data_IF_578513384752
#
_entry.id   IF_578513384752
#
_cell.length_a   1.000
_cell.length_b   1.000
_cell.length_c   1.000
_cell.angle_alpha   90.00
_cell.angle_beta   90.00
_cell.angle_gamma   90.00
#
_symmetry.space_group_name_H-M   'P 1'
#
loop_
_entity.id
_entity.type
_entity.pdbx_description
1 polymer ?
#
# COMPACT_ATOMS: atom_id res chain seq x y z
N UNK A 1 31.58 -2.70 -1.72
CA UNK A 1 31.20 -2.90 -0.13
C UNK A 1 30.08 -2.77 0.26
N UNK A 2 29.36 -3.67 1.62
CA UNK A 2 28.07 -3.45 2.17
C UNK A 2 27.88 -2.58 1.88
N UNK A 3 26.69 -1.94 1.83
CA UNK A 3 26.49 -0.70 1.97
C UNK A 3 25.62 -0.25 3.45
N UNK A 4 25.68 0.85 3.74
CA UNK A 4 24.91 1.01 4.97
C UNK A 4 23.60 0.38 5.48
N UNK A 5 23.06 -0.07 6.48
CA UNK A 5 21.79 -0.28 6.87
C UNK A 5 20.86 0.89 6.91
N UNK A 6 19.87 1.10 6.31
CA UNK A 6 18.72 2.00 6.36
C UNK A 6 18.44 2.80 7.73
N UNK A 7 18.17 3.47 7.86
CA UNK A 7 18.06 4.26 9.59
C UNK A 7 16.03 4.41 9.23
N UNK A 8 16.03 4.46 8.09
CA UNK A 8 14.25 4.69 8.19
C UNK A 8 13.82 3.48 7.31
N UNK A 9 13.35 2.33 7.30
CA UNK A 9 12.13 1.88 6.24
C UNK A 9 11.03 2.93 6.49
N UNK A 10 10.40 3.44 5.30
CA UNK A 10 9.36 3.50 4.98
C UNK A 10 8.21 3.14 3.76
N UNK A 11 7.13 2.94 4.00
CA UNK A 11 6.29 1.45 3.59
C UNK A 11 4.44 2.60 3.03
N UNK A 12 4.99 2.37 1.59
CA UNK A 12 3.11 2.30 0.94
C UNK A 12 2.08 1.58 2.18
N UNK A 13 1.09 1.48 2.36
CA UNK A 13 0.11 1.29 3.05
C UNK A 13 -0.69 0.50 2.37
N UNK A 14 -1.90 0.69 1.43
CA UNK A 14 -2.77 -0.20 0.88
C UNK A 14 -1.70 -1.55 -0.21
N UNK A 15 -2.09 -2.69 -0.04
CA UNK A 15 -1.33 -3.76 -1.15
C UNK A 15 0.04 -3.98 -0.29
N UNK A 16 0.20 -3.17 0.23
CA UNK A 16 2.03 -3.55 0.83
C UNK A 16 1.78 -3.46 2.46
N UNK A 17 2.09 -2.85 3.23
CA UNK A 17 1.25 -3.63 4.48
C UNK A 17 0.07 -4.02 5.00
N UNK A 18 -1.07 -4.06 4.56
CA UNK A 18 -2.35 -4.83 4.76
C UNK A 18 -3.29 -5.05 3.29
N UNK A 19 -3.50 -5.76 3.01
CA UNK A 19 -4.09 -6.32 1.40
C UNK A 19 -5.61 -5.79 1.88
N UNK A 20 -5.46 -4.83 1.38
CA UNK A 20 -6.72 -3.89 1.01
C UNK A 20 -7.77 -4.16 0.15
N UNK A 21 -7.55 -4.98 -1.10
CA UNK A 21 -7.81 -5.34 -1.93
C UNK A 21 -9.01 -6.43 -1.87
N UNK A 22 -8.46 -7.61 -0.58
CA UNK A 22 -9.57 -8.51 -0.46
C UNK A 22 -10.55 -7.56 0.58
N UNK A 23 -10.48 -6.51 1.15
CA UNK A 23 -11.59 -5.58 1.89
C UNK A 23 -12.48 -4.75 0.69
N UNK A 24 -11.92 -4.37 -0.20
CA UNK A 24 -12.18 -3.91 -1.59
C UNK A 24 -13.17 -4.35 -2.26
N UNK A 25 -12.76 -6.19 -2.79
CA UNK A 25 -13.28 -7.32 -3.46
C UNK A 25 -14.76 -7.91 -2.51
N UNK A 26 -14.98 -7.41 -1.41
CA UNK A 26 -15.80 -7.78 -0.09
C UNK A 26 -17.12 -6.97 -0.67
N UNK A 27 -16.45 -5.40 -0.50
CA UNK A 27 -17.59 -4.56 -0.42
C UNK A 27 -17.96 -4.47 -2.47
N UNK A 28 -17.04 -4.41 -3.12
CA UNK A 28 -18.08 -4.46 -4.53
C UNK A 28 -18.75 -6.04 -4.76
N UNK A 29 -18.34 -6.90 -4.09
CA UNK A 29 -19.16 -8.52 -4.38
C UNK A 29 -20.81 -7.93 -3.58
N UNK A 30 -20.29 -7.59 -2.65
CA UNK A 30 -21.81 -7.10 -1.64
C UNK A 30 -22.91 -5.54 -2.11
N UNK A 31 -22.27 -4.91 -2.50
CA UNK A 31 -22.72 -3.39 -3.17
C UNK A 31 -23.45 -4.59 -4.74
N UNK A 32 -22.39 -5.40 -5.81
CA UNK A 32 -23.15 -5.71 -6.94
C UNK A 32 -24.12 -6.71 -6.64
N UNK A 33 -24.22 -7.48 -5.64
CA UNK A 33 -25.03 -8.57 -4.96
C UNK A 33 -26.77 -7.50 -4.66
N UNK A 34 -26.62 -6.46 -4.10
CA UNK A 34 -27.51 -5.59 -3.75
C UNK A 34 -28.30 -5.05 -5.07
N UNK A 35 -27.43 -4.42 -5.62
CA UNK A 35 -27.94 -3.51 -6.97
C UNK A 35 -28.05 -4.48 -7.94
N UNK A 36 -27.21 -5.30 -8.46
CA UNK A 36 -27.56 -5.84 -9.33
C UNK A 36 -27.70 -7.73 -9.72
N UNK A 37 -28.14 -7.87 -8.21
CA UNK A 37 -28.27 -9.41 -7.65
C UNK A 37 -27.42 -10.50 -8.52
N UNK A 38 -26.34 -9.96 -8.38
CA UNK A 38 -25.41 -10.86 -8.79
C UNK A 38 -24.61 -11.32 -7.11
N UNK A 39 -24.15 -12.85 -7.60
CA UNK A 39 -23.94 -13.45 -6.43
C UNK A 39 -22.52 -13.04 -5.99
N UNK A 40 -22.35 -13.63 -4.49
CA UNK A 40 -21.37 -12.95 -3.63
C UNK A 40 -20.02 -13.13 -4.09
N UNK A 41 -19.65 -14.70 -4.41
CA UNK A 41 -18.56 -15.15 -5.11
C UNK A 41 -18.41 -14.86 -6.54
N UNK A 42 -19.27 -14.48 -7.39
CA UNK A 42 -19.63 -14.15 -8.71
C UNK A 42 -18.85 -12.96 -9.15
N UNK A 43 -19.82 -11.55 -7.95
CA UNK A 43 -19.29 -10.66 -7.84
C UNK A 43 -17.85 -10.15 -7.11
N UNK A 44 -17.05 -10.89 -6.34
CA UNK A 44 -15.86 -11.24 -5.84
C UNK A 44 -14.91 -11.28 -6.90
N UNK A 45 -15.05 -12.28 -7.96
CA UNK A 45 -14.32 -13.10 -8.74
C UNK A 45 -14.02 -11.71 -9.79
N UNK A 46 -15.29 -11.08 -10.32
CA UNK A 46 -15.25 -10.07 -11.59
C UNK A 46 -14.82 -9.02 -10.75
N UNK A 47 -15.06 -8.12 -9.66
CA UNK A 47 -14.10 -7.12 -9.16
C UNK A 47 -12.30 -7.11 -9.03
N UNK A 48 -12.38 -8.40 -9.28
CA UNK A 48 -10.65 -8.83 -8.92
C UNK A 48 -10.48 -8.62 -10.61
N UNK A 49 -11.13 -9.40 -11.25
CA UNK A 49 -10.62 -9.43 -12.37
C UNK A 49 -10.90 -8.14 -14.04
N UNK A 50 -11.44 -7.28 -12.86
CA UNK A 50 -11.72 -6.21 -13.71
C UNK A 50 -10.80 -4.80 -12.79
N UNK A 51 -9.91 -5.42 -11.79
CA UNK A 51 -9.09 -4.57 -11.28
C UNK A 51 -7.83 -3.62 -11.88
N UNK A 52 -7.66 -2.65 -11.46
CA UNK A 52 -6.59 -1.69 -11.98
C UNK A 52 -7.51 -0.45 -12.85
N UNK A 53 -8.63 -0.45 -12.75
CA UNK A 53 -9.58 0.90 -13.06
C UNK A 53 -10.65 1.05 -12.28
N UNK A 54 -11.30 2.00 -12.23
CA UNK A 54 -12.51 3.00 -11.23
C UNK A 54 -13.51 1.74 -10.95
N UNK A 55 -13.75 1.43 -9.84
CA UNK A 55 -14.81 0.58 -9.86
C UNK A 55 -16.06 0.90 -10.78
N UNK A 56 -16.72 2.01 -10.62
CA UNK A 56 -17.60 2.42 -11.65
C UNK A 56 -17.21 2.32 -13.16
N UNK A 57 -16.37 2.26 -13.87
CA UNK A 57 -15.91 1.29 -15.11
C UNK A 57 -15.46 0.36 -15.39
N UNK A 58 -15.25 -0.74 -14.04
CA UNK A 58 -15.24 -1.70 -13.59
C UNK A 58 -16.69 -2.74 -13.75
N UNK A 59 -17.89 -1.41 -13.42
CA UNK A 59 -19.34 -1.80 -13.36
C UNK A 59 -19.80 -1.89 -14.90
N UNK A 60 -19.49 -0.83 -15.29
CA UNK A 60 -19.60 -1.06 -16.93
C UNK A 60 -19.16 -2.00 -18.27
N UNK A 61 -18.10 -2.93 -17.51
CA UNK A 61 -17.50 -4.14 -18.16
C UNK A 61 -18.36 -5.02 -17.43
N UNK A 62 -19.15 -4.91 -16.27
CA UNK A 62 -19.46 -6.20 -16.04
C UNK A 62 -21.21 -6.31 -15.96
N UNK A 63 -21.67 -5.33 -16.04
CA UNK A 63 -23.33 -5.03 -16.07
C UNK A 63 -23.21 -4.14 -17.43
N UNK A 64 -22.66 -3.86 -18.52
CA UNK A 64 -23.00 -2.65 -19.62
C UNK A 64 -24.20 -1.68 -19.28
N UNK A 65 -24.33 -0.70 -19.51
CA UNK A 65 -25.18 0.37 -19.58
C UNK A 65 -26.01 0.21 -18.32
N UNK A 66 -25.65 -0.16 -17.17
CA UNK A 66 -26.99 -0.55 -16.55
C UNK A 66 -27.96 0.44 -15.47
N UNK A 67 -28.47 1.21 -15.76
CA UNK A 67 -29.21 2.60 -14.72
C UNK A 67 -28.66 2.17 -13.36
N UNK A 68 -28.20 1.14 -12.83
CA UNK A 68 -28.30 0.86 -11.38
C UNK A 68 -26.50 0.85 -11.31
N UNK A 69 -25.66 1.46 -12.08
CA UNK A 69 -24.20 1.12 -11.93
C UNK A 69 -23.79 2.15 -11.37
N UNK A 70 -24.67 3.72 -11.54
CA UNK A 70 -23.91 4.97 -10.37
C UNK A 70 -24.55 4.73 -9.34
N UNK A 71 -25.45 4.23 -8.59
CA UNK A 71 -25.99 4.26 -6.90
C UNK A 71 -25.02 2.97 -6.74
N UNK A 72 -24.66 1.92 -6.84
CA UNK A 72 -23.60 0.94 -7.01
C UNK A 72 -22.17 1.31 -6.87
N UNK A 73 -21.86 2.28 -7.50
CA UNK A 73 -20.63 3.03 -7.73
C UNK A 73 -20.79 3.81 -5.89
N UNK A 74 -21.66 4.53 -6.06
CA UNK A 74 -21.92 6.12 -4.59
C UNK A 74 -21.80 4.74 -3.35
N UNK A 75 -22.58 3.40 -3.17
CA UNK A 75 -22.33 2.96 -2.34
C UNK A 75 -21.15 1.91 -2.06
N UNK A 76 -20.45 1.83 -3.15
CA UNK A 76 -18.77 1.41 -3.06
C UNK A 76 -18.11 2.69 -2.54
N UNK A 77 -17.99 3.50 -3.12
CA UNK A 77 -17.25 4.83 -2.32
C UNK A 77 -17.85 5.07 -1.06
N UNK A 78 -18.85 4.93 -0.44
CA UNK A 78 -19.20 4.87 0.87
C UNK A 78 -18.77 4.29 1.61
N UNK A 79 -18.54 3.18 1.13
CA UNK A 79 -18.51 1.86 1.94
C UNK A 79 -16.97 1.65 2.02
N UNK A 80 -16.21 1.98 0.87
CA UNK A 80 -14.77 2.09 0.92
C UNK A 80 -13.74 2.22 2.01
N UNK A 81 -14.30 2.67 2.82
CA UNK A 81 -13.89 3.39 4.37
C UNK A 81 -14.07 2.30 5.20
N UNK A 82 -15.27 1.91 5.38
CA UNK A 82 -15.77 0.31 5.66
C UNK A 82 -14.63 -0.91 5.72
N UNK A 83 -14.50 -0.99 4.11
CA UNK A 83 -13.46 -1.71 3.97
C UNK A 83 -11.91 -1.89 4.29
N UNK A 84 -11.11 -0.32 4.56
CA UNK A 84 -10.64 -0.13 4.85
C UNK A 84 -9.97 -0.97 6.18
N UNK A 85 -10.86 -0.23 7.03
CA UNK A 85 -11.64 -0.81 8.75
C UNK A 85 -11.51 -2.66 8.67
N UNK A 86 -12.03 -3.10 7.91
CA UNK A 86 -12.38 -4.22 7.99
C UNK A 86 -10.81 -5.20 7.38
N UNK A 87 -10.19 -4.34 7.10
CA UNK A 87 -8.69 -5.01 6.81
C UNK A 87 -7.76 -5.09 7.80
N UNK A 88 -6.95 -6.44 8.34
CA UNK A 88 -6.57 -6.22 9.83
C UNK A 88 -4.84 -6.75 8.82
N UNK A 89 -3.78 -6.54 9.66
CA UNK A 89 -2.49 -6.41 9.26
C UNK A 89 -1.92 -8.32 9.72
N UNK A 90 -1.37 -8.51 8.74
CA UNK A 90 -1.09 -9.91 8.56
C UNK A 90 0.18 -10.78 9.49
N UNK A 91 0.08 -11.60 10.27
CA UNK A 91 0.96 -11.84 11.01
C UNK A 91 3.00 -11.32 10.57
N UNK A 92 2.74 -11.98 9.03
CA UNK A 92 4.07 -11.76 8.49
C UNK A 92 4.41 -10.53 8.54
N UNK A 93 3.24 -9.18 8.53
CA UNK A 93 3.82 -7.73 8.48
C UNK A 93 4.19 -7.34 9.97
N UNK A 94 3.48 -7.89 10.67
CA UNK A 94 3.25 -7.41 12.12
C UNK A 94 4.92 -7.95 12.55
N UNK A 95 4.85 -9.14 12.58
CA UNK A 95 6.52 -9.82 12.70
C UNK A 95 7.53 -9.05 11.78
N UNK A 96 7.78 -8.68 10.65
CA UNK A 96 8.78 -7.68 9.52
C UNK A 96 9.19 -6.45 10.76
N UNK A 97 8.04 -5.62 10.77
CA UNK A 97 8.03 -4.50 11.53
C UNK A 97 8.82 -4.76 12.87
N UNK A 98 8.31 -5.49 13.82
CA UNK A 98 8.63 -5.97 14.44
C UNK A 98 10.17 -5.89 14.56
N UNK A 99 11.09 -6.85 13.72
CA UNK A 99 12.04 -7.02 13.37
C UNK A 99 12.96 -5.83 13.04
N UNK A 100 12.76 -4.93 12.27
CA UNK A 100 13.19 -3.87 11.81
C UNK A 100 13.54 -2.40 13.21
N UNK A 101 12.06 -2.86 13.93
CA UNK A 101 12.04 -1.93 15.23
C UNK A 101 13.21 -2.23 16.00
N UNK A 102 13.33 -3.71 16.52
CA UNK A 102 14.08 -4.10 17.46
C UNK A 102 15.36 -3.95 16.78
N UNK A 103 15.78 -3.85 15.59
CA UNK A 103 16.98 -3.61 15.45
C UNK A 103 17.63 -2.14 15.39
N UNK A 104 16.82 -1.19 15.64
CA UNK A 104 16.58 0.19 15.97
C UNK A 104 16.37 1.49 14.93
N UNK A 105 15.65 0.04 13.62
CA UNK A 105 15.12 0.83 12.21
C UNK A 105 13.91 1.71 12.55
N UNK A 106 13.91 3.23 12.21
CA UNK A 106 12.35 3.86 12.59
C UNK A 106 11.54 3.11 11.42
N UNK A 107 10.25 3.52 11.37
CA UNK A 107 9.07 2.97 10.81
C UNK A 107 8.49 4.34 10.17
N UNK A 108 8.24 4.76 8.72
CA UNK A 108 7.24 5.19 8.61
C UNK A 108 6.12 4.88 7.46
N UNK A 109 4.89 5.47 7.68
CA UNK A 109 4.17 5.14 6.76
C UNK A 109 3.95 6.35 5.56
N UNK A 110 4.08 6.19 4.53
CA UNK A 110 3.40 7.16 3.35
C UNK A 110 2.13 6.37 2.78
N UNK A 111 0.87 7.08 2.80
CA UNK A 111 -0.32 6.35 2.36
C UNK A 111 -1.10 7.51 1.14
N UNK A 112 -2.10 7.27 0.15
CA UNK A 112 -2.34 8.18 -0.23
C UNK A 112 -3.74 8.03 0.72
N UNK A 113 -4.30 7.54 1.57
CA UNK A 113 -5.36 7.51 2.44
C UNK A 113 -5.67 8.84 3.02
N UNK A 114 -6.63 9.88 3.44
CA UNK A 114 -6.34 10.93 3.98
C UNK A 114 -5.96 10.74 5.40
N UNK A 115 -5.24 11.64 5.86
CA UNK A 115 -4.70 11.02 6.92
C UNK A 115 -5.32 10.82 8.17
N UNK A 116 -6.60 11.20 8.52
CA UNK A 116 -7.44 11.40 9.24
C UNK A 116 -7.76 9.49 9.56
N UNK A 117 -7.86 9.19 8.01
CA UNK A 117 -8.56 7.52 8.36
C UNK A 117 -7.18 6.97 8.25
N UNK A 118 -5.97 7.24 7.77
CA UNK A 118 -4.78 6.08 8.22
C UNK A 118 -4.54 6.34 9.74
N UNK A 119 -4.50 7.77 10.72
CA UNK A 119 -4.48 7.60 11.88
C UNK A 119 -5.33 7.14 12.59
N UNK A 120 -6.94 6.91 12.30
CA UNK A 120 -7.31 6.23 13.03
C UNK A 120 -7.27 4.46 12.45
N UNK A 121 -7.08 4.28 11.74
CA UNK A 121 -6.48 2.96 10.95
C UNK A 121 -5.66 2.25 12.25
N UNK A 122 -4.03 3.11 12.54
CA UNK A 122 -3.54 2.73 12.80
C UNK A 122 -3.61 2.72 14.23
N UNK A 123 -4.77 3.33 15.42
CA UNK A 123 -4.86 3.55 16.41
C UNK A 123 -5.89 2.38 16.70
N UNK A 124 -6.40 1.80 15.94
CA UNK A 124 -7.54 0.67 16.38
C UNK A 124 -6.56 -0.75 15.79
N UNK A 125 -5.63 -0.58 15.29
CA UNK A 125 -4.61 -1.41 14.87
C UNK A 125 -3.13 -1.14 15.65
N UNK A 126 -2.87 -1.59 16.93
CA UNK A 126 -2.17 -0.83 17.70
C UNK A 126 -0.43 -1.94 17.79
N UNK A 127 -0.75 -3.29 17.18
CA UNK A 127 0.14 -4.52 16.67
C UNK A 127 0.92 -3.66 15.57
N UNK A 128 0.61 -2.98 15.25
CA UNK A 128 1.56 -2.16 14.04
C UNK A 128 2.17 -0.56 14.78
N UNK A 129 2.81 -0.69 15.18
CA UNK A 129 3.68 0.67 15.72
C UNK A 129 4.50 1.16 14.51
N UNK A 130 3.73 2.70 13.88
CA UNK A 130 4.83 3.28 13.21
C UNK A 130 5.06 4.77 13.99
N UNK A 131 6.38 4.68 13.54
CA UNK A 131 6.98 6.17 14.10
C UNK A 131 7.01 7.49 13.79
N UNK A 132 6.19 7.20 12.44
CA UNK A 132 5.38 8.46 11.74
C UNK A 132 4.52 7.88 10.65
N UNK A 133 3.58 8.61 10.57
CA UNK A 133 2.03 8.05 9.52
C UNK A 133 2.12 9.50 8.74
N UNK A 134 1.56 9.13 7.41
CA UNK A 134 1.64 10.09 6.37
C UNK A 134 0.70 9.80 5.58
N UNK A 135 -0.28 10.31 5.78
CA UNK A 135 -1.12 10.27 4.41
C UNK A 135 -1.23 11.67 3.94
N UNK A 136 -2.58 11.71 2.93
CA UNK A 136 -2.77 12.77 2.10
C UNK A 136 -4.05 13.79 2.92
N UNK A 137 -3.42 15.22 3.51
CA UNK A 137 -4.25 15.87 3.82
C UNK A 137 -5.14 17.23 2.86
N UNK A 138 -4.91 17.02 2.02
CA UNK A 138 -5.47 18.81 0.70
C UNK A 138 -5.10 19.60 0.56
N UNK A 139 -3.91 19.72 1.65
CA UNK A 139 -2.87 21.12 1.54
C UNK A 139 -1.36 21.01 1.18
N UNK A 140 -1.08 20.03 0.42
CA UNK A 140 0.36 19.78 0.15
C UNK A 140 0.87 18.41 0.51
N UNK A 141 0.55 17.94 1.78
CA UNK A 141 1.01 16.46 2.09
C UNK A 141 0.86 15.41 1.45
N UNK A 142 1.23 14.80 0.41
CA UNK A 142 0.94 13.96 -0.50
C UNK A 142 2.18 12.67 -0.76
N UNK A 143 2.08 11.62 -1.24
CA UNK A 143 2.90 10.59 -1.56
C UNK A 143 4.18 11.34 -2.47
N UNK A 144 5.09 10.77 -2.00
CA UNK A 144 6.57 11.06 -3.26
C UNK A 144 7.43 11.82 -1.96
N UNK A 145 7.74 13.56 -3.12
CA UNK A 145 8.54 14.33 -2.31
C UNK A 145 8.10 14.96 -1.04
N UNK A 146 7.58 15.63 -0.63
CA UNK A 146 6.56 15.70 0.38
C UNK A 146 6.87 15.27 1.46
N UNK A 147 5.88 13.49 1.59
CA UNK A 147 6.41 12.56 2.20
C UNK A 147 7.39 12.77 2.48
N UNK A 148 8.76 12.35 2.02
CA UNK A 148 10.24 11.84 1.91
C UNK A 148 10.95 13.10 2.49
N UNK A 149 10.26 14.26 2.36
CA UNK A 149 11.26 15.60 3.38
C UNK A 149 10.61 15.59 4.20
N UNK A 150 9.16 15.03 4.76
CA UNK A 150 8.52 15.16 6.15
C UNK A 150 10.08 13.90 6.92
N UNK A 151 9.41 12.88 6.35
CA UNK A 151 10.45 11.55 7.14
C UNK A 151 12.23 12.05 7.29
N UNK A 152 12.47 12.84 6.08
CA UNK A 152 13.82 13.30 6.36
C UNK A 152 13.84 14.72 7.43
N UNK A 153 13.54 14.94 7.87
CA UNK A 153 12.82 16.25 8.80
C UNK A 153 12.55 15.59 10.23
N UNK A 154 11.76 14.65 9.91
CA UNK A 154 11.95 14.11 11.39
C UNK A 154 12.42 12.95 12.05
N UNK A 155 13.59 12.43 11.21
CA UNK A 155 14.72 11.52 11.84
C UNK A 155 15.64 11.73 11.55
N UNK A 156 16.26 13.28 10.81
CA UNK A 156 17.48 13.89 10.55
C UNK A 156 18.18 12.78 9.77
N UNK A 157 17.61 12.58 8.95
CA UNK A 157 18.09 11.65 7.51
C UNK A 157 18.30 12.00 6.21
N UNK A 158 19.17 11.57 5.18
CA UNK A 158 19.19 11.80 3.68
C UNK A 158 18.32 11.07 3.10
N UNK A 159 17.81 10.76 2.18
CA UNK A 159 17.22 9.93 1.13
C UNK A 159 17.63 8.77 0.97
N UNK A 160 18.93 8.59 1.06
CA UNK A 160 19.77 7.43 0.94
C UNK A 160 19.85 6.68 2.29
N UNK A 161 19.36 7.25 3.58
CA UNK A 161 19.37 6.55 4.87
C UNK A 161 17.96 5.94 4.49
N UNK A 162 17.07 6.08 3.76
CA UNK A 162 15.39 5.93 3.49
C UNK A 162 15.52 4.78 2.43
N UNK A 163 15.10 3.73 3.07
CA UNK A 163 14.42 2.69 2.05
C UNK A 163 12.76 2.74 2.37
N UNK A 164 12.45 2.61 1.00
CA UNK A 164 11.17 2.90 0.65
C UNK A 164 10.18 1.53 -0.06
N UNK A 165 9.66 0.95 0.37
CA UNK A 165 8.91 -0.11 0.36
C UNK A 165 7.78 -0.04 -0.30
N UNK A 166 7.24 -0.03 -1.47
CA UNK A 166 5.72 -0.20 -2.27
C UNK A 166 5.32 -1.07 -2.98
N UNK A 167 3.99 -1.44 -3.04
CA UNK A 167 3.61 -2.26 -4.48
C UNK A 167 3.11 -1.85 -5.73
N UNK A 168 3.25 -0.59 -5.88
CA UNK A 168 2.59 -0.27 -7.29
C UNK A 168 3.63 0.59 -8.41
N UNK A 169 3.72 0.63 -9.29
CA UNK A 169 5.24 1.24 -10.47
C UNK A 169 5.23 2.45 -10.17
N UNK A 170 3.98 3.40 -9.42
CA UNK A 170 4.25 4.46 -9.12
C UNK A 170 4.80 4.86 -8.04
N UNK A 171 4.84 3.94 -7.00
CA UNK A 171 5.75 4.12 -5.55
C UNK A 171 7.08 4.22 -6.19
N UNK A 172 8.02 3.35 -6.95
CA UNK A 172 8.88 3.12 -7.40
C UNK A 172 9.19 4.47 -8.17
N UNK A 173 8.21 5.55 -9.27
CA UNK A 173 8.50 6.27 -9.84
C UNK A 173 8.95 7.39 -8.64
N UNK A 174 8.37 7.36 -7.93
CA UNK A 174 8.27 8.80 -7.03
C UNK A 174 9.45 8.99 -6.14
N UNK A 175 10.04 7.19 -5.47
CA UNK A 175 11.05 6.73 -4.81
C UNK A 175 12.35 7.20 -5.70
N UNK A 176 12.13 6.74 -7.31
CA UNK A 176 13.34 7.05 -8.25
C UNK A 176 13.16 8.94 -8.03
N UNK A 177 12.75 9.75 -8.73
CA UNK A 177 12.59 10.91 -8.67
C UNK A 177 12.90 11.87 -7.42
N UNK A 178 13.14 11.29 -6.41
CA UNK A 178 13.35 11.93 -5.37
C UNK A 178 14.78 11.10 -4.80
N UNK A 179 15.29 10.37 -5.54
CA UNK A 179 16.34 9.53 -5.09
C UNK A 179 16.84 8.52 -3.84
N UNK A 180 15.23 8.38 -3.77
CA UNK A 180 15.19 7.22 -2.26
C UNK A 180 15.14 5.50 -2.67
N UNK A 181 16.43 5.10 -2.27
CA UNK A 181 16.20 3.49 -2.64
C UNK A 181 14.35 2.96 -2.86
N UNK A 182 14.90 2.15 -3.48
CA UNK A 182 13.35 1.20 -3.18
C UNK A 182 12.80 -0.20 -3.90
N UNK A 183 12.14 -0.85 -2.74
CA UNK A 183 12.10 -2.26 -3.05
C UNK A 183 10.61 -2.20 -3.39
N UNK A 184 10.52 -3.13 -4.94
CA UNK A 184 9.34 -3.61 -4.82
C UNK A 184 8.56 -4.59 -3.93
N UNK A 185 7.21 -4.79 -3.57
CA UNK A 185 5.83 -5.44 -3.37
C UNK A 185 5.69 -6.31 -4.14
N UNK A 186 5.87 -7.68 -4.38
CA UNK A 186 5.17 -8.36 -5.37
C UNK A 186 3.72 -8.78 -4.92
N UNK A 187 3.15 -8.73 -5.68
CA UNK A 187 1.41 -8.93 -5.66
C UNK A 187 0.66 -8.06 -6.57
N UNK A 188 0.52 -7.36 -6.72
CA UNK A 188 -0.66 -6.41 -7.94
C UNK A 188 0.06 -6.42 -9.25
N UNK A 189 1.85 -6.51 -8.78
CA UNK A 189 2.43 -6.52 -10.00
C UNK A 189 3.74 -7.41 -9.99
N UNK A 190 3.88 -8.08 -11.03
CA UNK A 190 5.16 -9.16 -10.70
C UNK A 190 6.58 -8.49 -10.79
N UNK A 191 7.60 -9.43 -10.13
CA UNK A 191 9.14 -9.20 -10.24
C UNK A 191 9.56 -8.47 -11.77
N UNK A 192 9.17 -9.02 -12.46
CA UNK A 192 9.09 -9.13 -14.12
C UNK A 192 8.64 -7.50 -14.55
N UNK A 193 7.23 -7.09 -14.33
CA UNK A 193 6.96 -5.90 -14.39
C UNK A 193 8.30 -4.85 -13.34
N UNK A 194 8.14 -4.92 -12.65
CA UNK A 194 9.06 -4.03 -11.38
C UNK A 194 10.59 -3.65 -12.05
N UNK A 195 11.15 -4.77 -12.46
CA UNK A 195 12.49 -4.93 -13.39
C UNK A 195 12.50 -3.58 -14.81
N UNK A 196 11.29 -4.59 -15.33
CA UNK A 196 11.22 -3.48 -16.62
C UNK A 196 11.05 -2.31 -16.28
N UNK A 197 10.49 -1.49 -15.36
CA UNK A 197 10.34 -0.10 -15.00
C UNK A 197 11.61 -0.09 -14.36
N UNK A 198 12.37 -0.63 -13.59
CA UNK A 198 13.28 0.14 -12.41
C UNK A 198 14.35 -1.56 -12.80
N UNK A 199 15.21 -1.19 -14.17
CA UNK A 199 16.57 -1.79 -13.69
C UNK A 199 17.26 -2.35 -12.71
N UNK A 200 17.56 -3.55 -12.04
CA UNK A 200 17.79 -3.98 -10.66
C UNK A 200 17.58 -3.49 -9.71
N UNK A 201 16.03 -3.22 -9.66
CA UNK A 201 15.55 -3.13 -8.37
C UNK A 201 15.68 -4.84 -7.52
N UNK A 202 15.36 -4.60 -6.25
CA UNK A 202 14.87 -6.09 -5.65
C UNK A 202 13.39 -5.74 -5.45
N UNK A 203 12.53 -6.87 -5.39
CA UNK A 203 11.37 -7.81 -5.06
C UNK A 203 11.23 -8.44 -3.91
N UNK A 204 10.47 -7.73 -2.73
CA UNK A 204 10.09 -8.72 -2.10
C UNK A 204 8.65 -9.02 -2.09
N UNK A 205 8.21 -10.63 -1.46
CA UNK A 205 6.62 -11.15 -1.20
C UNK A 205 6.28 -10.72 0.13
N UNK A 206 6.61 -10.36 1.30
CA UNK A 206 6.29 -10.12 2.31
C UNK A 206 6.80 -9.06 3.28
N UNK A 207 6.68 -8.55 3.94
CA UNK A 207 7.02 -7.53 5.22
C UNK A 207 8.39 -8.25 6.10
N UNK A 208 7.88 -9.12 6.12
CA UNK A 208 8.97 -10.46 6.73
C UNK A 208 10.76 -10.54 6.37
N UNK A 209 10.12 -10.64 4.88
CA UNK A 209 11.00 -11.35 4.07
C UNK A 209 12.20 -9.57 3.43
N UNK A 210 11.56 -9.07 3.30
CA UNK A 210 11.92 -7.40 3.61
C UNK A 210 12.90 -7.28 4.84
N UNK A 211 12.22 -7.50 6.21
CA UNK A 211 13.03 -7.35 7.49
C UNK A 211 14.14 -8.44 7.38
N UNK A 212 14.00 -9.61 7.14
CA UNK A 212 14.86 -10.61 7.13
C UNK A 212 15.99 -10.02 6.40
N UNK A 213 16.16 -9.72 5.11
CA UNK A 213 16.93 -8.97 3.66
C UNK A 213 17.86 -7.53 3.83
N UNK A 214 17.04 -6.85 4.83
CA UNK A 214 17.58 -5.73 5.53
C UNK A 214 18.61 -6.33 6.63
N UNK A 215 17.65 -6.65 7.64
CA UNK A 215 19.12 -7.04 8.09
C UNK A 215 19.77 -7.83 8.06
N UNK A 216 20.20 -8.65 7.49
CA UNK A 216 21.20 -9.58 6.85
C UNK A 216 22.38 -8.54 5.58
N UNK A 217 21.55 -7.62 5.47
CA UNK A 217 21.95 -6.05 4.15
C UNK A 217 22.22 -7.01 2.86
N UNK A 218 21.62 -7.48 2.55
CA UNK A 218 20.86 -8.33 0.98
C UNK A 218 20.10 -7.96 0.22
N UNK A 219 19.30 -6.70 0.71
CA UNK A 219 18.52 -5.48 -0.23
C UNK A 219 19.54 -4.63 -0.50
N UNK A 220 19.85 -4.06 -1.66
CA UNK A 220 19.57 -3.34 -2.31
C UNK A 220 19.23 -2.60 -3.21
N UNK A 221 18.32 -1.56 -2.57
CA UNK A 221 17.60 -0.46 -3.51
C UNK A 221 18.97 0.32 -4.21
#
# INVERSE_FOLDING_TARGET
MPRARPKVCAFDFDGTLIDTMWGYAKIAADVMRKHHGIPFEEGHRQYLATSGIPFFQQLEIIRPQSPKNEACAAEFEARKTEGLFSCAPEEKTIRGLGLLRGAGIKLAVSSNNFQHLLDRWLSENPAMPMDLSLGFDGQGLEKGRPHFERIQQAFGVTSAEILYCGDSLKDGERAASCKVPFVGMVGIFSREQFLERFPGVETVSSILDFAERVLAGTLSG
#
